data_IF_144911503269
#
_entry.id   IF_144911503269
#
_cell.length_a   1.000
_cell.length_b   1.000
_cell.length_c   1.000
_cell.angle_alpha   90.00
_cell.angle_beta   90.00
_cell.angle_gamma   90.00
#
_symmetry.space_group_name_H-M   'P 1'
#
loop_
_entity.id
_entity.type
_entity.pdbx_description
1 polymer ?
#
# COMPACT_ATOMS: atom_id res chain seq x y z
N UNK A 1 21.85 13.91 4.53
CA UNK A 1 21.21 13.26 5.45
C UNK A 1 21.00 11.99 4.48
N UNK A 2 21.05 10.35 4.66
CA UNK A 2 20.80 9.76 4.61
C UNK A 2 19.12 9.21 4.08
N UNK A 3 19.39 8.99 2.60
CA UNK A 3 18.37 8.89 2.27
C UNK A 3 16.94 7.49 2.97
N UNK A 4 15.83 7.53 2.65
CA UNK A 4 15.10 6.39 3.12
C UNK A 4 15.21 5.32 2.74
N UNK A 5 15.47 4.44 3.31
CA UNK A 5 15.21 2.94 2.05
C UNK A 5 13.81 2.51 2.53
N UNK A 6 13.34 1.49 0.87
CA UNK A 6 11.99 1.24 1.28
C UNK A 6 12.59 -0.61 0.63
N UNK A 7 11.64 -1.35 1.70
CA UNK A 7 11.48 -3.08 1.41
C UNK A 7 10.55 -3.04 -0.03
N UNK A 8 10.63 -4.06 -1.16
CA UNK A 8 9.79 -4.24 -1.89
C UNK A 8 9.59 -5.54 -2.00
N UNK A 9 8.62 -6.51 -1.47
CA UNK A 9 8.27 -7.82 -1.13
C UNK A 9 7.64 -8.94 -2.17
N UNK A 10 8.09 -9.78 -2.74
CA UNK A 10 7.42 -10.17 -3.72
C UNK A 10 6.61 -11.72 -3.35
N UNK A 11 5.54 -11.90 -4.01
CA UNK A 11 4.96 -13.29 -3.35
C UNK A 11 4.40 -13.97 -4.99
N UNK A 12 4.64 -15.16 -4.90
CA UNK A 12 3.59 -16.31 -5.82
C UNK A 12 2.17 -16.02 -6.31
N UNK A 13 1.52 -15.68 -4.74
CA UNK A 13 0.14 -15.63 -4.41
C UNK A 13 -0.44 -15.10 -3.24
N UNK A 14 -1.43 -15.08 -3.24
CA UNK A 14 -2.36 -14.17 -1.65
C UNK A 14 -2.41 -14.96 -1.19
N UNK A 15 -1.73 -16.46 -0.92
CA UNK A 15 -2.18 -17.59 0.35
C UNK A 15 -1.34 -17.31 1.31
N UNK A 16 -1.57 -16.79 2.68
CA UNK A 16 -1.03 -16.87 3.28
C UNK A 16 0.40 -17.11 4.34
N UNK A 17 0.20 -18.60 4.00
CA UNK A 17 1.58 -19.33 3.87
C UNK A 17 2.15 -19.31 2.56
N UNK A 18 2.21 -18.86 1.78
CA UNK A 18 3.21 -18.46 0.77
C UNK A 18 4.35 -18.00 1.47
N UNK A 19 5.28 -18.29 0.66
CA UNK A 19 6.99 -18.01 1.43
C UNK A 19 7.43 -17.00 0.68
N UNK A 20 8.17 -15.84 0.91
CA UNK A 20 8.24 -14.49 0.19
C UNK A 20 9.35 -14.99 -0.91
N UNK A 21 9.65 -14.52 -2.20
CA UNK A 21 9.84 -15.20 -2.85
C UNK A 21 11.30 -14.38 -3.32
N UNK A 22 11.80 -13.33 -3.42
CA UNK A 22 12.19 -11.95 -3.01
C UNK A 22 11.93 -10.52 -2.25
N UNK A 23 12.98 -9.84 -1.51
CA UNK A 23 12.90 -8.66 -1.30
C UNK A 23 13.99 -7.74 -1.50
N UNK A 24 13.51 -6.75 -2.17
CA UNK A 24 14.35 -5.32 -2.54
C UNK A 24 14.32 -4.67 -1.41
N UNK A 25 15.81 -4.00 -1.15
CA UNK A 25 15.90 -2.99 -0.26
C UNK A 25 16.14 -1.57 -1.62
N UNK A 26 15.49 -0.78 -1.14
CA UNK A 26 15.22 0.37 -2.83
C UNK A 26 15.47 1.61 -1.70
N UNK A 27 16.67 3.04 -2.43
CA UNK A 27 16.45 4.36 -2.25
C UNK A 27 14.80 5.33 -2.98
N UNK A 28 14.52 5.79 -2.25
CA UNK A 28 12.96 6.76 -3.31
C UNK A 28 14.03 7.13 -4.32
N UNK A 29 14.88 7.94 -4.41
CA UNK A 29 16.01 8.64 -5.13
C UNK A 29 17.06 7.96 -5.79
N UNK A 30 17.47 8.09 -7.17
CA UNK A 30 18.60 7.18 -7.61
C UNK A 30 19.59 8.20 -6.70
N UNK A 31 20.83 7.00 -6.77
CA UNK A 31 22.01 7.64 -5.87
C UNK A 31 23.29 7.34 -6.98
N UNK A 32 23.89 8.13 -7.52
CA UNK A 32 25.60 7.63 -7.60
C UNK A 32 26.43 7.99 -6.57
N UNK A 33 26.78 6.26 -6.54
CA UNK A 33 28.11 5.98 -5.88
C UNK A 33 29.14 5.37 -6.80
N UNK A 34 30.63 6.50 -6.48
CA UNK A 34 31.85 5.85 -6.82
C UNK A 34 32.50 4.80 -5.72
N UNK A 35 32.48 3.79 -6.71
CA UNK A 35 33.36 2.47 -6.07
C UNK A 35 34.39 2.06 -6.87
N UNK A 36 35.50 2.26 -6.32
CA UNK A 36 37.14 1.77 -7.30
C UNK A 36 37.11 3.01 -8.09
N UNK A 37 36.91 3.99 -8.29
CA UNK A 37 36.57 4.97 -9.13
C UNK A 37 35.66 4.43 -11.14
N UNK A 38 34.77 3.91 -10.75
CA UNK A 38 33.69 3.72 -11.73
C UNK A 38 32.43 3.80 -11.07
N UNK A 39 32.02 5.03 -11.88
CA UNK A 39 30.26 5.24 -10.89
C UNK A 39 29.10 4.18 -11.38
N UNK A 40 28.85 4.36 -10.43
CA UNK A 40 27.45 3.22 -10.32
C UNK A 40 26.01 3.83 -9.77
N UNK A 41 25.26 3.77 -10.96
CA UNK A 41 23.96 4.66 -10.21
C UNK A 41 22.93 3.40 -9.77
N UNK A 42 22.52 3.79 -8.81
CA UNK A 42 21.10 3.27 -8.20
C UNK A 42 20.09 3.39 -8.14
N UNK A 43 19.33 2.77 -8.87
CA UNK A 43 17.72 3.56 -9.43
C UNK A 43 17.29 3.74 -7.76
N UNK A 44 16.09 4.75 -8.73
CA UNK A 44 15.43 4.76 -7.72
C UNK A 44 14.01 3.48 -7.26
N UNK A 45 13.12 4.23 -6.22
CA UNK A 45 12.39 3.41 -6.10
C UNK A 45 11.41 2.67 -7.58
N UNK A 46 10.79 4.13 -7.79
CA UNK A 46 10.15 3.84 -9.09
C UNK A 46 9.96 2.99 -9.95
N UNK A 47 12.09 3.41 -10.66
CA UNK A 47 12.69 2.73 -11.87
C UNK A 47 12.48 1.24 -11.32
N UNK A 48 13.13 0.96 -10.07
CA UNK A 48 12.90 -0.45 -9.27
C UNK A 48 11.67 -1.16 -10.07
N UNK A 49 10.61 -0.61 -9.21
CA UNK A 49 8.75 -1.01 -9.44
C UNK A 49 8.62 -1.22 -11.20
N UNK A 50 9.02 -0.48 -11.89
CA UNK A 50 8.99 -0.67 -13.26
C UNK A 50 9.68 -1.46 -13.89
N UNK A 51 10.61 -1.49 -13.50
CA UNK A 51 11.52 -2.82 -13.98
C UNK A 51 11.44 -4.31 -13.32
N UNK A 52 10.90 -4.06 -12.31
CA UNK A 52 9.96 -5.50 -11.45
C UNK A 52 8.74 -5.61 -12.59
N UNK A 53 7.86 -5.17 -12.98
CA UNK A 53 6.49 -4.84 -13.63
C UNK A 53 7.00 -4.86 -14.85
N UNK A 54 8.02 -4.68 -15.99
CA UNK A 54 7.97 -5.26 -16.81
C UNK A 54 8.55 -6.28 -17.41
N UNK A 55 9.62 -7.01 -16.17
CA UNK A 55 10.05 -8.04 -16.07
C UNK A 55 8.88 -8.97 -15.63
N UNK A 56 7.75 -9.05 -14.85
CA UNK A 56 6.79 -10.01 -14.74
C UNK A 56 6.01 -9.90 -16.13
N UNK A 57 6.06 -8.79 -17.23
CA UNK A 57 5.21 -8.90 -18.03
C UNK A 57 5.74 -9.68 -19.19
N UNK A 58 7.15 -9.68 -18.91
CA UNK A 58 7.97 -10.52 -20.86
C UNK A 58 7.96 -11.30 -19.93
N UNK A 59 7.81 -12.21 -18.89
CA UNK A 59 7.82 -13.48 -18.39
C UNK A 59 6.56 -14.17 -18.12
N UNK A 60 5.78 -13.58 -18.51
CA UNK A 60 4.42 -14.16 -18.01
C UNK A 60 4.20 -14.51 -16.40
N UNK A 61 5.09 -13.92 -15.37
CA UNK A 61 5.13 -14.16 -14.21
C UNK A 61 3.79 -13.23 -13.35
N UNK A 62 3.02 -14.01 -12.35
CA UNK A 62 2.16 -13.12 -11.38
C UNK A 62 2.63 -13.36 -10.39
N UNK A 63 3.02 -12.30 -9.55
CA UNK A 63 3.23 -11.86 -8.51
C UNK A 63 3.08 -10.63 -7.79
N UNK A 64 2.42 -10.75 -6.58
CA UNK A 64 2.38 -9.73 -5.71
C UNK A 64 3.13 -9.22 -4.98
N UNK A 65 3.43 -8.29 -4.52
CA UNK A 65 4.24 -6.91 -4.06
C UNK A 65 3.90 -6.54 -2.61
N UNK A 66 4.42 -6.20 -1.47
CA UNK A 66 4.29 -5.27 -0.57
C UNK A 66 5.44 -4.52 -0.40
N UNK A 67 5.10 -2.87 0.55
CA UNK A 67 6.16 -2.10 0.61
C UNK A 67 6.91 -2.70 2.57
N UNK A 68 6.40 -3.66 2.88
CA UNK A 68 6.78 -4.48 3.75
C UNK A 68 7.91 -5.42 3.41
N UNK A 69 8.77 -5.74 4.92
CA UNK A 69 9.67 -6.80 4.92
C UNK A 69 8.99 -7.92 6.20
N UNK A 70 9.10 -9.22 5.55
CA UNK A 70 8.84 -10.35 6.26
C UNK A 70 9.72 -11.30 6.61
N UNK A 71 9.47 -11.94 7.77
CA UNK A 71 10.82 -12.94 8.06
C UNK A 71 10.53 -14.04 7.17
N UNK A 72 9.30 -14.59 6.82
CA UNK A 72 8.67 -15.76 6.16
C UNK A 72 7.63 -15.59 5.84
N UNK A 73 6.62 -15.69 5.76
CA UNK A 73 5.21 -15.47 5.15
C UNK A 73 4.55 -14.45 5.13
N UNK A 74 3.33 -14.09 4.77
CA UNK A 74 3.37 -12.73 4.23
C UNK A 74 1.69 -12.77 5.73
N UNK A 75 2.34 -13.81 6.67
CA UNK A 75 1.41 -13.52 7.99
C UNK A 75 1.71 -11.65 8.68
N UNK A 76 0.55 -11.09 9.35
CA UNK A 76 0.93 -9.30 9.96
C UNK A 76 2.22 -9.67 11.30
N UNK A 77 1.67 -11.17 11.95
CA UNK A 77 2.94 -11.52 12.63
C UNK A 77 4.29 -11.66 12.46
N UNK A 78 4.51 -11.69 11.06
CA UNK A 78 5.93 -12.05 10.43
C UNK A 78 6.37 -10.66 9.80
N UNK A 79 5.34 -9.53 9.75
CA UNK A 79 5.88 -8.51 9.58
C UNK A 79 7.23 -7.67 10.19
N UNK A 80 8.32 -7.93 9.91
CA UNK A 80 9.51 -6.72 10.37
C UNK A 80 9.43 -5.32 10.31
N UNK A 81 8.81 -5.27 8.76
CA UNK A 81 9.21 -3.51 9.09
C UNK A 81 8.54 -3.58 7.79
N UNK A 82 7.67 -2.31 8.22
CA UNK A 82 6.70 -1.09 6.81
C UNK A 82 7.03 0.05 6.34
N UNK A 83 7.34 0.33 5.36
CA UNK A 83 8.13 1.38 4.61
C UNK A 83 7.21 2.31 3.69
N UNK A 84 5.66 2.18 3.82
CA UNK A 84 5.36 2.70 2.97
C UNK A 84 3.53 2.35 3.48
N UNK A 85 2.70 3.21 3.58
CA UNK A 85 1.72 3.19 3.30
C UNK A 85 0.83 3.39 1.92
N UNK A 86 -0.05 2.54 1.72
CA UNK A 86 -1.00 2.22 0.51
C UNK A 86 -2.31 2.12 0.38
N UNK A 87 -2.89 2.72 -0.23
CA UNK A 87 -4.95 2.63 -0.94
C UNK A 87 -4.75 2.62 -1.89
N UNK A 88 -5.81 1.14 -2.58
CA UNK A 88 -6.02 1.17 -3.65
C UNK A 88 -7.46 1.93 -3.75
N UNK A 89 -7.29 2.23 -5.64
CA UNK A 89 -8.64 3.02 -5.35
C UNK A 89 -9.24 2.30 -6.85
N UNK A 90 -10.56 1.80 -7.18
CA UNK A 90 -10.81 1.94 -8.29
C UNK A 90 -10.14 3.05 -9.67
N UNK A 91 -9.82 2.18 -10.80
CA UNK A 91 -9.95 3.45 -11.89
C UNK A 91 -10.57 4.47 -12.25
N UNK A 92 -11.96 4.29 -12.48
CA UNK A 92 -12.85 5.22 -12.11
C UNK A 92 -12.60 6.63 -11.55
N UNK A 93 -12.16 6.48 -10.16
CA UNK A 93 -11.57 7.69 -9.81
C UNK A 93 -10.45 8.70 -9.97
N UNK A 94 -9.68 7.97 -10.53
CA UNK A 94 -8.27 8.67 -10.84
C UNK A 94 -8.28 10.06 -11.18
N UNK A 95 -9.30 10.86 -11.58
CA UNK A 95 -9.54 12.45 -11.92
C UNK A 95 -9.79 12.95 -10.73
N UNK A 96 -10.31 12.16 -9.71
CA UNK A 96 -11.23 12.87 -8.99
C UNK A 96 -9.85 12.70 -7.73
N UNK A 97 -9.47 11.62 -7.36
CA UNK A 97 -8.11 11.33 -6.83
C UNK A 97 -6.62 12.08 -6.75
N UNK A 98 -6.02 12.28 -8.41
CA UNK A 98 -5.48 13.30 -8.57
C UNK A 98 -5.75 14.64 -8.30
N UNK A 99 -6.91 15.25 -8.06
CA UNK A 99 -7.18 16.46 -7.10
C UNK A 99 -6.71 16.35 -5.88
N UNK A 100 -7.35 15.40 -5.07
CA UNK A 100 -7.14 15.44 -4.13
C UNK A 100 -5.71 15.30 -3.53
N UNK A 101 -5.12 14.38 -3.97
CA UNK A 101 -3.44 14.56 -3.97
C UNK A 101 -2.71 15.51 -4.18
N UNK A 102 -2.71 16.30 -5.62
CA UNK A 102 -2.44 17.77 -5.56
C UNK A 102 -2.57 19.00 -4.04
N UNK A 103 -3.63 18.72 -3.47
CA UNK A 103 -3.80 19.19 -2.32
C UNK A 103 -3.26 18.96 -0.98
N UNK A 104 -2.69 17.42 -1.05
CA UNK A 104 -1.84 17.13 0.20
C UNK A 104 -0.52 17.40 0.21
N UNK A 105 0.15 17.52 1.14
CA UNK A 105 1.47 18.24 1.70
C UNK A 105 2.30 16.97 1.34
N UNK A 106 1.99 15.73 0.89
CA UNK A 106 2.78 14.77 1.18
C UNK A 106 3.54 13.85 -0.19
N UNK A 107 4.73 13.31 -0.05
CA UNK A 107 5.24 12.94 -1.37
C UNK A 107 4.83 11.49 -1.10
N UNK A 108 4.06 11.03 -2.56
CA UNK A 108 3.20 9.96 -2.65
C UNK A 108 3.45 9.66 -4.03
N UNK A 109 3.37 8.14 -4.69
CA UNK A 109 3.58 7.49 -5.74
C UNK A 109 2.20 7.04 -6.17
N UNK A 110 2.36 7.00 -7.69
CA UNK A 110 0.60 6.04 -8.37
C UNK A 110 1.25 5.42 -8.89
N UNK A 111 0.60 4.63 -8.61
CA UNK A 111 0.86 2.95 -9.27
C UNK A 111 -0.10 2.33 -10.24
N UNK A 112 -0.24 1.89 -10.97
CA UNK A 112 -1.40 1.51 -11.58
C UNK A 112 -1.55 -0.43 -10.85
N UNK A 113 -2.48 -0.55 -10.92
CA UNK A 113 -2.79 -1.71 -9.96
C UNK A 113 -4.00 -2.46 -10.45
N UNK A 114 -4.15 -3.97 -10.22
CA UNK A 114 -5.51 -4.75 -10.45
C UNK A 114 -5.87 -5.40 -9.35
N UNK A 115 -7.39 -5.85 -9.34
CA UNK A 115 -7.63 -6.81 -8.58
C UNK A 115 -7.14 -7.75 -7.81
N UNK A 116 -6.84 -8.81 -9.02
CA UNK A 116 -6.14 -9.71 -8.81
C UNK A 116 -5.49 -10.02 -10.34
N UNK A 117 -4.81 -11.00 -10.75
CA UNK A 117 -4.20 -11.98 -11.27
C UNK A 117 -5.64 -12.61 -12.27
N UNK A 118 -5.73 -12.78 -13.51
CA UNK A 118 -6.69 -13.88 -14.15
C UNK A 118 -7.65 -13.26 -14.58
N UNK A 119 -9.02 -13.63 -15.37
CA UNK A 119 -9.78 -13.23 -16.24
C UNK A 119 -10.73 -12.06 -15.65
N UNK A 120 -10.78 -12.28 -14.22
CA UNK A 120 -11.64 -11.41 -13.64
C UNK A 120 -10.84 -10.14 -13.50
N UNK A 121 -10.27 -9.75 -13.68
CA UNK A 121 -8.72 -8.67 -13.04
C UNK A 121 -9.69 -7.62 -13.57
N UNK A 122 -9.85 -6.53 -12.33
CA UNK A 122 -10.20 -5.06 -12.95
C UNK A 122 -9.30 -4.36 -12.39
N UNK A 123 -8.91 -3.07 -13.18
CA UNK A 123 -8.24 -2.18 -13.40
C UNK A 123 -8.22 -1.48 -12.30
N UNK A 124 -7.39 -0.75 -11.46
CA UNK A 124 -7.20 0.26 -10.58
C UNK A 124 -5.80 0.99 -10.58
N UNK A 125 -5.98 1.79 -9.19
CA UNK A 125 -4.84 2.70 -9.10
C UNK A 125 -4.87 3.24 -8.05
N UNK A 126 -3.26 2.78 -7.20
CA UNK A 126 -2.80 2.71 -5.57
C UNK A 126 -2.00 4.22 -5.68
N UNK A 127 -2.18 4.50 -4.41
CA UNK A 127 -1.44 5.86 -3.65
C UNK A 127 -0.42 5.13 -3.04
N UNK A 128 0.40 5.15 -2.74
CA UNK A 128 1.94 4.89 -2.16
C UNK A 128 2.12 6.09 -1.38
N UNK A 129 2.39 6.01 -0.13
CA UNK A 129 2.90 7.36 0.85
C UNK A 129 4.25 6.47 1.37
N UNK A 130 5.40 7.11 1.07
CA UNK A 130 6.26 6.60 1.59
C UNK A 130 6.83 7.15 2.74
N UNK A 131 7.37 6.20 3.50
CA UNK A 131 8.02 6.55 5.01
C UNK A 131 8.99 6.79 5.32
N UNK A 132 9.29 8.90 6.19
CA UNK A 132 10.84 9.00 6.28
C UNK A 132 11.32 8.04 7.61
N UNK A 133 10.35 7.32 8.11
CA UNK A 133 10.89 6.34 8.91
C UNK A 133 10.32 4.73 9.20
N UNK A 134 10.84 3.92 9.32
CA UNK A 134 9.95 2.82 8.74
C UNK A 134 8.93 2.08 10.13
N UNK A 135 7.77 1.44 9.85
CA UNK A 135 7.05 1.05 11.03
C UNK A 135 7.54 -0.22 11.35
N UNK A 136 7.16 -0.75 12.76
CA UNK A 136 7.18 -2.23 13.06
C UNK A 136 6.02 -2.22 13.53
N UNK A 137 4.82 -1.38 14.41
CA UNK A 137 3.88 -2.05 14.37
C UNK A 137 2.87 -1.73 13.41
N UNK A 138 2.27 -2.96 13.35
CA UNK A 138 0.65 -2.94 11.91
C UNK A 138 -0.48 -2.20 13.02
N UNK A 139 -0.71 -2.16 14.17
CA UNK A 139 -2.04 -1.12 14.61
C UNK A 139 -1.51 0.14 14.24
N UNK A 140 -0.22 0.76 14.80
CA UNK A 140 0.25 1.87 13.80
C UNK A 140 0.15 2.53 12.64
N UNK A 141 0.51 1.36 11.80
CA UNK A 141 0.30 1.33 10.31
C UNK A 141 -1.20 1.45 9.45
N UNK A 142 -2.27 0.55 10.47
CA UNK A 142 -3.52 0.46 10.39
C UNK A 142 -4.24 1.96 10.54
N UNK A 143 -3.85 2.96 11.70
CA UNK A 143 -4.35 3.88 11.88
C UNK A 143 -3.54 5.16 10.57
N UNK A 144 -2.37 4.88 10.78
CA UNK A 144 -1.88 6.18 10.14
C UNK A 144 -2.50 5.51 8.44
N UNK A 145 -2.35 4.37 7.78
CA UNK A 145 -3.39 4.20 6.77
C UNK A 145 -4.66 4.44 6.42
N UNK A 146 -5.74 4.53 7.46
CA UNK A 146 -6.89 4.56 8.08
C UNK A 146 -7.10 6.53 8.04
N UNK A 147 -6.54 7.31 8.38
CA UNK A 147 -6.22 8.90 8.60
C UNK A 147 -6.19 9.60 7.37
N UNK A 148 -5.06 8.84 6.47
CA UNK A 148 -4.79 9.13 4.97
C UNK A 148 -5.72 8.90 4.44
N UNK A 149 -6.61 7.37 4.29
CA UNK A 149 -8.14 7.33 3.55
C UNK A 149 -8.81 8.22 3.75
N UNK A 150 -8.99 8.94 5.30
CA UNK A 150 -10.29 9.65 5.42
C UNK A 150 -9.47 10.96 5.04
N UNK A 151 -8.56 11.58 5.12
CA UNK A 151 -7.63 12.93 4.19
C UNK A 151 -8.16 12.83 2.89
N UNK A 152 -7.84 11.76 2.37
CA UNK A 152 -7.99 12.18 0.99
C UNK A 152 -9.53 12.51 0.52
N UNK A 153 -10.19 11.65 1.23
CA UNK A 153 -11.93 11.57 1.73
C UNK A 153 -12.36 11.35 0.24
N UNK A 154 -11.90 10.64 -0.33
CA UNK A 154 -12.88 9.57 -1.18
C UNK A 154 -13.31 7.77 -1.03
N UNK A 155 -14.92 7.63 -1.01
CA UNK A 155 -15.28 6.66 -0.19
C UNK A 155 -15.29 5.27 -0.98
N UNK A 156 -15.00 5.58 -2.54
CA UNK A 156 -14.46 4.23 -2.99
C UNK A 156 -13.34 4.03 -3.21
N UNK A 157 -13.11 2.13 -2.76
CA UNK A 157 -12.11 2.10 -2.74
C UNK A 157 -12.53 0.42 -3.71
N UNK A 158 -11.43 0.10 -3.86
CA UNK A 158 -11.37 -1.18 -5.09
C UNK A 158 -11.61 -2.37 -3.79
N UNK A 159 -12.98 -3.44 -3.62
CA UNK A 159 -13.43 -4.36 -3.19
C UNK A 159 -12.36 -5.52 -3.28
N UNK A 160 -12.30 -6.04 -2.29
CA UNK A 160 -11.60 -7.37 -1.85
C UNK A 160 -9.91 -6.65 -1.46
N UNK A 161 -9.99 -5.16 -1.25
CA UNK A 161 -8.29 -5.17 -0.58
C UNK A 161 -8.81 -3.82 0.31
N UNK A 162 -9.00 -3.76 1.65
CA UNK A 162 -8.95 -3.03 2.79
C UNK A 162 -7.63 -3.49 3.26
N UNK A 163 -6.63 -3.36 3.58
CA UNK A 163 -5.63 -3.28 4.16
C UNK A 163 -5.17 -4.50 4.87
N UNK A 164 -5.57 -6.13 4.60
CA UNK A 164 -5.91 -6.56 4.96
C UNK A 164 -5.08 -7.97 4.55
N UNK A 165 -4.36 -7.72 3.54
CA UNK A 165 -3.35 -8.36 2.92
C UNK A 165 -1.71 -7.80 2.57
N UNK A 166 -1.21 -6.26 3.34
CA UNK A 166 0.04 -5.96 2.88
C UNK A 166 0.29 -6.36 1.01
N UNK A 167 -0.40 -6.36 0.43
CA UNK A 167 -0.65 -6.80 -1.02
C UNK A 167 -1.01 -6.32 -1.93
N UNK A 168 -0.70 -5.86 -3.04
CA UNK A 168 -1.01 -5.24 -4.34
C UNK A 168 -0.92 -6.32 -5.53
N UNK A 169 -1.45 -6.32 -6.28
CA UNK A 169 -1.07 -6.76 -7.65
C UNK A 169 -1.02 -5.89 -9.05
N UNK A 170 0.03 -5.50 -9.24
CA UNK A 170 0.36 -4.93 -10.27
C UNK A 170 -0.06 -4.76 -11.26
N UNK A 171 -0.51 -3.52 -12.20
CA UNK A 171 -1.27 -4.03 -13.77
C UNK A 171 0.23 -3.96 -14.37
N UNK A 172 0.41 -5.16 -15.32
CA UNK A 172 1.71 -5.81 -16.07
C UNK A 172 1.38 -5.09 -17.53
N UNK A 173 0.40 -4.88 -17.84
CA UNK A 173 0.22 -4.51 -19.44
C UNK A 173 0.31 -2.67 -19.46
N UNK A 174 1.44 -2.33 -19.67
CA UNK A 174 1.93 -1.10 -20.07
C UNK A 174 1.96 -0.25 -18.59
N UNK A 175 2.87 -0.69 -17.42
CA UNK A 175 2.34 0.11 -16.24
C UNK A 175 3.06 1.07 -16.45
N UNK A 176 2.18 1.57 -15.29
CA UNK A 176 2.35 3.53 -15.04
C UNK A 176 2.87 3.21 -13.21
N UNK A 177 3.62 4.05 -13.10
CA UNK A 177 4.36 4.05 -11.59
C UNK A 177 5.05 5.73 -12.08
N UNK A 178 4.19 6.81 -10.96
CA UNK A 178 4.84 7.85 -11.14
C UNK A 178 5.25 8.46 -9.62
N UNK A 179 6.24 9.36 -9.19
CA UNK A 179 6.73 10.04 -8.20
C UNK A 179 6.29 11.49 -8.28
N UNK A 180 5.67 11.53 -7.25
CA UNK A 180 4.98 13.07 -6.84
C UNK A 180 5.74 13.50 -5.95
N UNK A 181 7.04 14.05 -5.67
CA UNK A 181 7.83 14.96 -4.78
C UNK A 181 7.83 16.51 -4.40
N UNK A 182 7.71 16.88 -5.33
CA UNK A 182 8.41 18.65 -5.71
C UNK A 182 7.14 19.37 -4.53
N UNK A 183 7.87 19.92 -3.64
CA UNK A 183 7.24 21.17 -3.18
C UNK A 183 6.73 19.71 -1.97
N UNK A 184 7.01 18.62 -1.46
CA UNK A 184 6.32 17.88 -0.86
C UNK A 184 6.84 17.08 0.01
N UNK A 185 6.98 16.96 1.71
CA UNK A 185 7.56 16.32 2.40
C UNK A 185 7.29 14.82 2.81
N UNK A 186 7.80 13.64 3.16
CA UNK A 186 8.03 12.57 2.90
C UNK A 186 6.97 12.16 4.50
N UNK A 187 6.23 11.59 4.50
CA UNK A 187 5.34 10.84 5.47
C UNK A 187 5.96 10.38 6.98
N UNK A 188 5.95 11.40 7.72
CA UNK A 188 6.60 10.42 8.99
C UNK A 188 5.47 9.84 9.47
N UNK A 189 5.14 8.93 9.89
CA UNK A 189 3.67 8.29 10.11
C UNK A 189 3.71 8.22 12.09
N UNK A 190 4.92 8.67 12.67
CA UNK A 190 4.89 9.18 14.40
C UNK A 190 4.26 10.31 14.03
N UNK A 191 4.77 11.64 13.80
CA UNK A 191 4.31 12.65 13.60
C UNK A 191 2.72 12.85 12.75
N UNK A 192 2.61 12.20 12.05
CA UNK A 192 1.41 12.23 11.78
C UNK A 192 0.40 11.64 12.59
N UNK A 193 0.95 10.64 13.33
CA UNK A 193 -0.45 10.25 14.15
C UNK A 193 -0.83 10.66 15.65
N UNK A 194 0.43 11.88 15.67
CA UNK A 194 0.43 12.18 17.22
C UNK A 194 -0.38 13.56 16.61
N UNK A 195 -0.13 14.35 15.50
CA UNK A 195 -0.97 15.55 15.05
C UNK A 195 -2.24 15.01 14.68
N UNK A 196 -2.75 14.08 14.79
CA UNK A 196 -4.07 13.74 14.48
C UNK A 196 -4.83 12.69 15.72
N UNK A 197 -4.21 13.22 16.75
CA UNK A 197 -4.55 12.69 18.20
C UNK A 197 -6.12 12.87 18.10
N UNK A 198 -6.61 12.08 18.43
CA UNK A 198 -8.39 12.21 18.89
C UNK A 198 -9.15 12.48 17.26
N UNK A 199 -8.91 12.86 16.00
CA UNK A 199 -9.43 12.25 15.28
C UNK A 199 -10.18 10.42 14.57
N UNK A 200 -11.24 10.82 15.05
CA UNK A 200 -12.34 9.81 14.90
C UNK A 200 -12.57 9.96 13.09
N UNK A 201 -11.78 8.37 12.83
CA UNK A 201 -12.22 7.74 11.25
C UNK A 201 -12.75 7.21 11.30
N UNK A 202 -14.15 7.57 10.60
CA UNK A 202 -15.76 6.85 10.52
C UNK A 202 -15.21 5.44 9.74
N UNK A 203 -15.62 3.94 9.81
CA UNK A 203 -15.20 3.22 9.40
C UNK A 203 -16.46 3.45 8.60
N UNK A 204 -16.75 4.26 7.40
CA UNK A 204 -17.97 3.87 6.74
C UNK A 204 -18.63 3.01 6.66
N UNK A 205 -20.01 3.13 7.52
CA UNK A 205 -20.85 2.11 6.85
C UNK A 205 -21.10 2.10 5.39
N UNK A 206 -20.73 0.92 4.34
CA UNK A 206 -21.26 1.03 3.58
C UNK A 206 -22.60 0.75 4.43
N UNK A 207 -23.49 1.41 4.04
CA UNK A 207 -25.33 1.26 3.57
C UNK A 207 -25.66 0.00 3.15
N UNK A 208 -25.00 -1.12 3.32
CA UNK A 208 -25.77 -2.20 2.98
C UNK A 208 -26.71 -2.52 3.44
N UNK A 209 -28.46 -2.24 2.32
CA UNK A 209 -29.92 -2.59 3.26
C UNK A 209 -29.43 -4.12 3.43
N UNK A 210 -29.06 -4.48 4.51
CA UNK A 210 -29.39 -5.85 4.78
C UNK A 210 -30.67 -6.27 5.27
N UNK A 211 -31.57 -6.83 4.86
CA UNK A 211 -32.93 -7.35 5.39
C UNK A 211 -32.05 -8.03 6.75
N UNK A 212 -33.02 -7.98 7.99
CA UNK A 212 -32.41 -8.60 9.40
C UNK A 212 -31.61 -9.65 9.50
N UNK A 213 -32.10 -10.84 8.37
CA UNK A 213 -31.63 -11.93 8.54
C UNK A 213 -29.78 -11.77 7.84
N UNK A 214 -29.66 -11.73 7.26
CA UNK A 214 -27.84 -11.51 6.49
C UNK A 214 -27.33 -10.87 8.02
N UNK A 215 -27.65 -10.26 8.89
CA UNK A 215 -26.74 -9.06 9.68
C UNK A 215 -26.56 -10.70 11.04
N UNK A 216 -27.48 -11.53 11.36
CA UNK A 216 -27.35 -12.17 12.11
C UNK A 216 -26.77 -13.80 12.34
N UNK A 217 -26.29 -13.88 10.26
CA UNK A 217 -25.02 -15.02 10.22
C UNK A 217 -23.92 -14.19 9.86
N UNK A 218 -23.66 -13.24 10.14
CA UNK A 218 -22.43 -12.20 9.66
C UNK A 218 -21.51 -12.46 11.30
N UNK A 219 -22.75 -12.20 12.14
CA UNK A 219 -21.86 -11.90 13.67
C UNK A 219 -21.30 -13.20 14.10
N UNK A 220 -21.84 -14.42 13.58
CA UNK A 220 -22.10 -16.05 14.07
C UNK A 220 -20.93 -16.45 13.56
N UNK A 221 -20.28 -15.86 12.49
CA UNK A 221 -19.12 -16.44 11.91
C UNK A 221 -17.32 -15.74 12.11
N UNK A 222 -17.65 -14.69 12.94
CA UNK A 222 -16.45 -13.52 12.68
C UNK A 222 -16.47 -13.31 14.39
N UNK A 223 -16.46 -14.50 15.31
CA UNK A 223 -16.75 -14.20 16.86
C UNK A 223 -14.90 -14.34 17.56
N UNK A 224 -13.56 -14.10 16.60
CA UNK A 224 -12.67 -13.47 16.78
C UNK A 224 -12.00 -12.40 15.91
N UNK A 225 -11.48 -11.35 16.97
CA UNK A 225 -11.18 -10.11 16.37
C UNK A 225 -11.80 -8.97 15.48
N UNK A 226 -12.99 -8.43 15.93
CA UNK A 226 -13.37 -7.02 15.16
C UNK A 226 -13.60 -6.13 16.68
N UNK A 227 -13.31 -4.81 16.62
CA UNK A 227 -13.36 -3.58 17.33
C UNK A 227 -14.48 -3.69 18.26
N UNK A 228 -14.09 -3.16 19.78
CA UNK A 228 -15.53 -3.07 20.92
C UNK A 228 -15.78 -1.49 20.66
N UNK A 229 -17.18 -1.29 20.60
CA UNK A 229 -18.14 -0.32 20.61
C UNK A 229 -18.55 0.21 21.97
N UNK A 230 -18.42 1.00 22.66
CA UNK A 230 -18.79 1.56 23.77
C UNK A 230 -20.15 2.29 22.61
N UNK A 231 -21.37 1.66 23.19
CA UNK A 231 -22.70 2.13 22.78
C UNK A 231 -22.99 3.51 24.09
N UNK A 232 -24.29 4.27 24.47
CA UNK A 232 -23.72 5.42 25.43
C UNK A 232 -23.58 5.73 26.89
#
# INVERSE_FOLDING_TARGET
MTQPTHHISMWAGRAKRNVVNSTYTVSLYSEEHEVNGDTFIHLSLKDVLLNLIHHMSKHSIEQYMSFAEYTKNHLKSEITQMTASFIDYPYKVKHQLQKRLDELGYTYLLIDTQTEFGPAARPGIMVVFPYARPLSDTKLYTRVTSLLFAEIGIGEHQEGKVASTYLFAPYTVNPYVELFDEGRTMLDPFDYRDSNVGVWVDARDKEVVTTDEAAEQFFAENDEELFFFPKP
#
